data_IF_128661853887
#
_entry.id   IF_128661853887
#
_cell.length_a   1.000
_cell.length_b   1.000
_cell.length_c   1.000
_cell.angle_alpha   90.00
_cell.angle_beta   90.00
_cell.angle_gamma   90.00
#
_symmetry.space_group_name_H-M   'P 1'
#
loop_
_entity.id
_entity.type
_entity.pdbx_description
1 polymer ?
#
# COMPACT_ATOMS: atom_id res chain seq x y z
N UNK A 1 1.02 -7.30 -31.90
CA UNK A 1 0.07 -7.31 -31.04
C UNK A 1 -1.20 -8.51 -31.36
N UNK A 2 -1.87 -9.00 -30.37
CA UNK A 2 -1.98 -10.73 -30.27
C UNK A 2 -2.96 -10.86 -31.10
N UNK A 3 -3.82 -11.56 -31.71
CA UNK A 3 -4.98 -12.17 -32.82
C UNK A 3 -5.90 -11.31 -31.60
N UNK A 4 -5.88 -11.82 -30.63
CA UNK A 4 -7.59 -11.05 -29.99
C UNK A 4 -7.38 -9.84 -30.19
N UNK A 5 -6.32 -8.90 -29.71
CA UNK A 5 -6.31 -7.20 -29.75
C UNK A 5 -6.62 -6.74 -31.14
N UNK A 6 -6.19 -7.72 -32.19
CA UNK A 6 -6.10 -7.29 -33.51
C UNK A 6 -7.65 -7.56 -33.98
N UNK A 7 -8.28 -8.27 -33.96
CA UNK A 7 -9.95 -8.91 -33.76
C UNK A 7 -10.84 -7.52 -33.06
N UNK A 8 -10.42 -7.64 -31.81
CA UNK A 8 -11.13 -6.39 -31.53
C UNK A 8 -10.83 -5.28 -31.86
N UNK A 9 -9.82 -4.43 -32.47
CA UNK A 9 -9.53 -3.77 -32.87
C UNK A 9 -10.59 -3.49 -33.94
N UNK A 10 -10.43 -4.26 -35.02
CA UNK A 10 -10.86 -4.55 -36.75
C UNK A 10 -12.77 -4.84 -36.30
N UNK A 11 -13.02 -5.20 -35.16
CA UNK A 11 -14.37 -4.69 -34.58
C UNK A 11 -14.87 -3.30 -33.93
N UNK A 12 -14.05 -2.95 -32.93
CA UNK A 12 -13.86 -1.85 -32.90
C UNK A 12 -13.95 -0.23 -34.46
N UNK A 13 -13.04 -0.93 -35.17
CA UNK A 13 -13.12 0.14 -36.65
C UNK A 13 -13.81 0.25 -37.50
N UNK A 14 -14.60 -0.96 -37.30
CA UNK A 14 -15.99 -2.00 -38.37
C UNK A 14 -14.98 -2.14 -39.84
N UNK A 15 -13.84 -1.78 -40.03
CA UNK A 15 -13.17 -2.09 -41.05
C UNK A 15 -12.02 -2.81 -41.18
N UNK A 16 -11.32 -3.93 -41.64
CA UNK A 16 -9.97 -4.40 -41.48
C UNK A 16 -9.03 -3.68 -42.22
N UNK A 17 -8.38 -3.10 -41.40
CA UNK A 17 -7.32 -2.01 -41.28
C UNK A 17 -5.79 -2.49 -40.54
N UNK A 18 -4.88 -2.10 -41.18
CA UNK A 18 -3.69 -2.27 -40.27
C UNK A 18 -3.51 -1.42 -39.28
N UNK A 19 -3.47 -1.60 -37.70
CA UNK A 19 -3.72 -0.35 -36.40
C UNK A 19 -2.53 0.72 -37.09
N UNK A 20 -1.44 0.06 -37.44
CA UNK A 20 -0.16 0.87 -37.44
C UNK A 20 -0.43 1.72 -38.83
N UNK A 21 -0.35 1.06 -40.16
CA UNK A 21 0.21 1.62 -41.11
C UNK A 21 -2.04 2.00 -42.23
N UNK A 22 -3.04 1.35 -41.46
CA UNK A 22 -3.82 1.54 -42.41
C UNK A 22 -4.31 0.99 -43.70
N UNK A 23 -3.67 0.39 -44.08
CA UNK A 23 -3.64 -0.49 -45.22
C UNK A 23 -5.08 -1.43 -45.10
N UNK A 24 -5.78 -1.55 -46.10
CA UNK A 24 -6.54 -3.08 -46.27
C UNK A 24 -5.86 -3.79 -46.64
N UNK A 25 -5.27 -3.94 -47.58
CA UNK A 25 -4.86 -5.83 -48.03
C UNK A 25 -3.03 -5.46 -47.03
N UNK A 26 -3.73 -5.99 -45.76
CA UNK A 26 -2.55 -6.34 -45.03
C UNK A 26 -2.84 -7.96 -44.72
N UNK A 27 -2.06 -8.80 -44.49
CA UNK A 27 -1.89 -10.29 -43.97
C UNK A 27 -1.35 -10.44 -42.62
N UNK A 28 -2.33 -11.41 -42.34
CA UNK A 28 -1.69 -11.30 -40.37
C UNK A 28 -0.57 -12.85 -40.50
N UNK A 29 0.23 -12.61 -39.87
CA UNK A 29 1.60 -13.58 -39.96
C UNK A 29 1.46 -13.79 -38.05
N UNK A 30 1.49 -14.68 -37.36
CA UNK A 30 1.44 -15.33 -36.04
C UNK A 30 2.89 -14.64 -35.55
N UNK A 31 3.48 -13.81 -34.97
CA UNK A 31 4.96 -13.47 -35.06
C UNK A 31 5.40 -13.98 -33.16
N UNK A 32 5.79 -14.89 -32.85
CA UNK A 32 6.58 -15.46 -31.71
C UNK A 32 7.85 -15.02 -31.12
N UNK A 33 8.16 -14.21 -31.72
CA UNK A 33 9.00 -13.16 -31.50
C UNK A 33 9.06 -12.11 -30.28
N UNK A 34 7.70 -11.70 -29.98
CA UNK A 34 7.43 -11.20 -28.94
C UNK A 34 6.76 -11.60 -27.72
N UNK A 35 6.50 -13.12 -27.90
CA UNK A 35 6.58 -14.23 -26.53
C UNK A 35 7.79 -14.73 -26.19
N UNK A 36 9.21 -14.62 -27.17
CA UNK A 36 10.16 -15.32 -26.74
C UNK A 36 10.74 -13.55 -25.83
N UNK A 37 10.33 -12.70 -26.19
CA UNK A 37 10.98 -11.30 -25.70
C UNK A 37 10.81 -11.52 -24.58
N UNK A 38 9.13 -11.96 -24.05
CA UNK A 38 8.84 -10.94 -23.62
C UNK A 38 9.25 -12.20 -21.87
N UNK A 39 9.42 -13.54 -22.51
CA UNK A 39 9.69 -14.68 -21.89
C UNK A 39 11.32 -14.85 -21.16
N UNK A 40 12.19 -13.91 -22.07
CA UNK A 40 13.74 -13.60 -21.79
C UNK A 40 14.15 -12.48 -21.18
N UNK A 41 13.05 -11.49 -20.86
CA UNK A 41 12.80 -9.97 -20.01
C UNK A 41 12.39 -10.84 -18.84
N UNK A 42 11.03 -11.09 -18.54
CA UNK A 42 10.93 -12.27 -17.36
C UNK A 42 12.10 -13.10 -16.64
N UNK A 43 12.75 -13.89 -17.25
CA UNK A 43 13.81 -14.99 -17.04
C UNK A 43 15.18 -13.93 -16.22
N UNK A 44 15.25 -13.15 -17.33
CA UNK A 44 16.52 -12.10 -16.67
C UNK A 44 15.85 -11.38 -15.33
N UNK A 45 14.73 -10.81 -15.08
CA UNK A 45 14.09 -10.18 -13.92
C UNK A 45 14.04 -11.15 -12.85
N UNK A 46 13.90 -12.39 -12.84
CA UNK A 46 13.78 -13.47 -12.03
C UNK A 46 15.16 -13.29 -11.44
N UNK A 47 16.10 -13.69 -12.48
CA UNK A 47 17.36 -13.90 -12.54
C UNK A 47 17.87 -13.18 -11.18
N UNK A 48 17.54 -11.54 -12.22
CA UNK A 48 18.24 -10.63 -11.29
C UNK A 48 18.23 -10.22 -9.75
N UNK A 49 17.15 -10.54 -9.36
CA UNK A 49 15.92 -10.26 -8.18
C UNK A 49 16.43 -11.48 -7.47
N UNK A 50 17.19 -12.46 -8.01
CA UNK A 50 17.51 -13.78 -6.97
C UNK A 50 18.97 -13.43 -6.97
N UNK A 51 19.80 -13.37 -7.84
CA UNK A 51 20.88 -12.71 -7.41
C UNK A 51 21.26 -11.59 -6.52
N UNK A 52 20.36 -10.55 -6.54
CA UNK A 52 20.50 -9.43 -5.73
C UNK A 52 19.68 -9.96 -4.19
N UNK A 53 19.00 -11.01 -4.06
CA UNK A 53 18.43 -11.30 -3.04
C UNK A 53 20.29 -12.35 -1.61
N UNK A 54 20.65 -13.20 -2.90
CA UNK A 54 21.47 -13.98 -2.32
C UNK A 54 23.37 -12.79 -2.11
N UNK A 55 23.37 -12.03 -2.59
CA UNK A 55 24.44 -10.93 -2.70
C UNK A 55 23.76 -10.18 -1.39
N UNK A 56 22.58 -10.05 -1.21
CA UNK A 56 22.38 -8.74 -0.24
C UNK A 56 22.01 -10.01 1.24
N UNK A 57 21.46 -11.23 1.31
CA UNK A 57 21.81 -12.19 2.28
C UNK A 57 23.16 -12.15 2.66
N UNK A 58 24.23 -12.13 1.65
CA UNK A 58 25.54 -12.46 2.22
C UNK A 58 26.25 -11.46 2.78
N UNK A 59 25.73 -9.94 1.90
CA UNK A 59 26.13 -8.73 2.74
C UNK A 59 25.47 -8.70 3.95
N UNK A 60 24.50 -9.07 4.46
CA UNK A 60 23.52 -9.14 5.63
C UNK A 60 24.41 -9.52 7.09
N UNK A 61 24.52 -10.99 6.30
CA UNK A 61 25.49 -11.43 7.22
C UNK A 61 27.13 -11.31 7.93
N UNK A 62 27.84 -10.65 6.89
CA UNK A 62 28.87 -10.16 6.62
C UNK A 62 28.35 -8.71 7.73
N UNK A 63 27.40 -8.03 7.75
CA UNK A 63 27.21 -6.89 8.00
C UNK A 63 26.86 -7.04 9.57
N UNK A 64 26.29 -8.39 9.82
CA UNK A 64 25.98 -8.45 11.34
C UNK A 64 27.18 -8.57 12.14
N UNK A 65 28.25 -9.32 11.35
CA UNK A 65 29.69 -9.08 12.36
C UNK A 65 30.46 -8.16 12.36
N UNK A 66 30.88 -7.41 11.16
CA UNK A 66 31.58 -6.70 10.63
C UNK A 66 31.25 -5.11 10.77
N UNK A 67 32.44 -4.73 12.20
CA UNK A 67 31.80 -3.32 12.03
C UNK A 67 32.02 -2.67 10.49
N UNK A 68 31.78 -1.60 10.09
CA UNK A 68 31.79 -0.61 9.16
C UNK A 68 32.45 0.56 9.65
N UNK A 69 33.89 0.86 8.70
CA UNK A 69 34.53 1.78 9.11
C UNK A 69 34.23 3.43 8.89
N UNK A 70 32.78 3.63 8.15
CA UNK A 70 32.36 5.04 7.99
C UNK A 70 31.95 5.22 9.55
N UNK A 71 32.01 6.30 10.50
CA UNK A 71 31.60 6.65 11.43
C UNK A 71 29.89 6.60 11.64
N UNK A 72 29.62 7.40 10.65
CA UNK A 72 28.16 7.37 10.66
C UNK A 72 27.84 5.89 10.42
N UNK A 73 27.47 5.30 9.75
CA UNK A 73 27.22 3.54 9.41
C UNK A 73 27.72 3.25 11.02
N UNK A 74 29.00 3.23 11.53
CA UNK A 74 29.47 2.62 12.77
C UNK A 74 28.39 2.61 13.52
N UNK A 75 27.81 4.03 14.05
CA UNK A 75 27.22 4.37 14.70
C UNK A 75 25.83 3.42 14.99
N UNK A 76 25.14 3.34 13.78
CA UNK A 76 24.01 2.76 13.30
C UNK A 76 23.95 1.35 13.23
N UNK A 77 25.46 0.51 13.49
CA UNK A 77 25.66 -0.68 13.74
C UNK A 77 25.72 -1.15 15.35
N UNK A 78 26.04 -0.14 16.18
CA UNK A 78 26.20 -0.46 17.31
C UNK A 78 24.83 -0.27 17.85
N UNK A 79 24.39 0.56 17.13
CA UNK A 79 22.38 0.65 17.85
C UNK A 79 22.35 -0.13 17.66
N UNK A 80 22.30 -1.34 16.38
CA UNK A 80 21.53 -2.12 15.97
C UNK A 80 22.10 -3.06 16.79
N UNK A 81 23.07 -3.43 17.22
CA UNK A 81 24.05 -4.07 18.30
C UNK A 81 23.24 -4.41 19.43
N UNK A 82 23.66 -3.09 20.20
CA UNK A 82 22.73 -2.77 21.34
C UNK A 82 21.50 -3.33 21.48
N UNK A 83 20.29 -3.22 20.36
CA UNK A 83 19.23 -3.52 20.01
C UNK A 83 19.17 -4.88 20.41
N UNK A 84 19.84 -5.38 19.73
CA UNK A 84 19.92 -7.39 19.71
C UNK A 84 20.32 -7.82 20.74
N UNK A 85 20.89 -7.60 22.00
CA UNK A 85 21.21 -7.63 23.11
C UNK A 85 20.31 -7.73 23.96
N UNK A 86 19.81 -6.45 23.91
CA UNK A 86 18.53 -5.94 24.80
C UNK A 86 17.22 -6.77 24.29
N UNK A 87 17.07 -7.25 23.04
CA UNK A 87 15.43 -8.11 22.46
C UNK A 87 16.02 -9.77 23.40
N UNK A 88 17.36 -9.76 23.40
CA UNK A 88 17.79 -11.22 23.73
C UNK A 88 17.59 -11.46 25.18
N UNK A 89 18.04 -10.57 25.91
CA UNK A 89 18.36 -10.18 27.37
C UNK A 89 16.38 -10.12 27.82
N UNK A 90 15.46 -9.36 27.12
CA UNK A 90 14.56 -9.37 27.79
C UNK A 90 13.58 -10.45 26.97
N UNK A 91 13.87 -11.08 26.13
CA UNK A 91 13.32 -12.15 25.79
C UNK A 91 13.35 -13.49 27.07
N UNK A 92 14.84 -13.43 27.23
CA UNK A 92 14.83 -14.26 28.37
C UNK A 92 14.32 -14.13 30.02
N UNK A 93 14.38 -13.11 30.20
CA UNK A 93 13.46 -12.42 31.35
C UNK A 93 12.52 -12.53 31.58
N UNK A 94 11.81 -12.65 29.62
CA UNK A 94 10.17 -12.64 29.66
C UNK A 94 9.74 -14.00 29.97
N UNK A 95 10.77 -14.94 29.61
CA UNK A 95 10.62 -16.50 29.67
C UNK A 95 11.21 -16.86 31.28
N UNK A 96 11.98 -16.40 32.21
CA UNK A 96 11.94 -16.25 33.43
C UNK A 96 10.44 -15.83 34.56
N UNK A 97 10.34 -14.79 33.88
CA UNK A 97 9.23 -14.08 34.47
C UNK A 97 7.72 -14.87 34.45
N UNK A 98 7.45 -15.57 33.50
CA UNK A 98 6.25 -16.56 32.82
C UNK A 98 6.37 -17.64 34.07
N UNK A 99 7.95 -18.23 34.24
CA UNK A 99 7.83 -19.46 35.04
C UNK A 99 7.81 -18.88 36.96
N UNK A 100 7.96 -17.95 37.20
CA UNK A 100 7.87 -17.81 37.99
C UNK A 100 6.23 -16.80 38.44
N UNK A 101 5.79 -16.84 37.62
CA UNK A 101 4.75 -16.34 37.59
C UNK A 101 3.28 -17.41 37.78
N UNK A 102 3.90 -18.86 36.60
CA UNK A 102 3.40 -19.87 36.94
C UNK A 102 3.31 -20.37 38.15
N UNK A 103 4.46 -20.35 39.04
CA UNK A 103 4.74 -20.94 40.23
C UNK A 103 4.06 -20.05 41.74
N UNK A 104 4.38 -18.97 41.17
CA UNK A 104 3.32 -18.40 42.61
C UNK A 104 1.38 -18.50 41.96
N UNK A 105 1.56 -18.22 41.31
CA UNK A 105 -0.50 -19.03 40.98
C UNK A 105 -0.74 -20.34 41.28
N UNK A 106 0.61 -21.53 41.42
CA UNK A 106 0.23 -22.50 41.72
C UNK A 106 0.37 -22.74 43.43
N UNK A 107 1.26 -22.04 43.82
CA UNK A 107 1.05 -21.67 45.29
C UNK A 107 -0.16 -21.20 45.84
N UNK A 108 -0.36 -20.26 45.38
CA UNK A 108 -2.03 -19.11 45.27
C UNK A 108 -3.34 -20.53 45.45
N UNK A 109 -3.19 -21.34 44.13
CA UNK A 109 -4.24 -22.07 44.20
C UNK A 109 -4.16 -22.98 45.24
N UNK A 110 -2.83 -23.80 45.73
CA UNK A 110 -3.08 -24.62 46.77
C UNK A 110 -3.36 -23.42 48.09
N UNK A 111 -2.85 -22.37 48.40
CA UNK A 111 -2.94 -21.72 49.47
C UNK A 111 -4.73 -22.14 49.84
N UNK A 112 -5.38 -21.22 48.36
CA UNK A 112 -6.73 -20.75 48.10
C UNK A 112 -7.63 -21.94 48.40
N UNK A 113 -7.03 -23.49 48.21
CA UNK A 113 -7.40 -24.53 48.48
C UNK A 113 -7.45 -25.33 49.98
N UNK A 114 -6.58 -24.55 50.70
CA UNK A 114 -6.24 -25.19 51.73
C UNK A 114 -7.11 -24.04 52.61
N UNK A 115 -7.28 -23.25 52.62
CA UNK A 115 -8.07 -21.88 53.00
C UNK A 115 -9.52 -22.65 53.05
N UNK A 116 -10.00 -23.01 51.92
CA UNK A 116 -11.35 -23.63 51.75
C UNK A 116 -11.75 -25.31 52.78
N UNK A 117 -10.68 -25.94 52.52
CA UNK A 117 -10.90 -27.13 53.36
C UNK A 117 -10.89 -26.33 54.55
N UNK A 118 -10.15 -25.22 55.73
CA UNK A 118 -10.15 -24.77 56.86
C UNK A 118 -11.54 -24.87 56.62
N UNK A 119 -11.55 -23.77 56.66
CA UNK A 119 -13.00 -22.87 56.43
C UNK A 119 -14.28 -24.02 56.19
N UNK A 120 -14.46 -24.40 55.52
CA UNK A 120 -15.16 -25.85 55.56
C UNK A 120 -15.10 -26.65 57.09
N UNK A 121 -14.29 -26.86 57.41
CA UNK A 121 -13.97 -27.46 58.29
C UNK A 121 -14.44 -26.97 59.77
N UNK A 122 -14.04 -25.81 59.82
CA UNK A 122 -14.24 -25.20 60.88
C UNK A 122 -16.22 -24.50 60.78
N UNK A 123 -16.53 -24.25 59.94
CA UNK A 123 -18.05 -23.94 59.09
C UNK A 123 -18.74 -25.48 60.20
N UNK A 124 -18.13 -27.24 59.47
CA UNK A 124 -18.97 -28.04 59.83
C UNK A 124 -18.31 -28.21 61.74
N UNK A 125 -17.74 -27.38 62.59
CA UNK A 125 -17.41 -27.56 64.01
C UNK A 125 -18.42 -26.43 64.49
N UNK A 126 -18.89 -25.34 63.66
CA UNK A 126 -19.09 -24.37 64.17
C UNK A 126 -21.25 -24.75 64.03
N UNK A 127 -21.50 -25.86 63.31
CA UNK A 127 -22.45 -26.40 63.17
C UNK A 127 -22.67 -27.63 63.92
N UNK A 128 -21.95 -28.21 64.66
CA UNK A 128 -21.61 -29.22 65.35
C UNK A 128 -22.21 -28.51 66.65
N UNK A 129 -21.49 -26.90 67.30
CA UNK A 129 -21.41 -26.44 68.28
C UNK A 129 -22.58 -25.70 68.00
N UNK A 130 -22.92 -25.12 67.23
CA UNK A 130 -24.33 -24.12 67.38
C UNK A 130 -25.35 -24.93 66.77
N UNK A 131 -25.64 -26.12 66.56
CA UNK A 131 -26.66 -26.67 66.61
C UNK A 131 -27.39 -26.62 68.31
N UNK A 132 -26.53 -26.14 69.81
CA UNK A 132 -27.32 -25.89 70.30
C UNK A 132 -27.51 -23.93 70.62
N UNK A 133 -27.49 -23.69 69.40
CA UNK A 133 -28.61 -22.06 69.42
C UNK A 133 -28.78 -21.78 67.88
N UNK A 134 -30.01 -22.86 67.71
CA UNK A 134 -30.44 -21.86 66.61
C UNK A 134 -31.36 -20.57 67.04
N UNK A 135 -31.72 -19.65 67.05
CA UNK A 135 -32.31 -18.48 66.42
C UNK A 135 -32.26 -17.43 65.50
N UNK A 136 -32.71 -17.11 64.09
CA UNK A 136 -33.20 -16.15 63.53
C UNK A 136 -32.31 -15.11 63.81
N UNK A 137 -32.09 -14.64 62.37
CA UNK A 137 -32.62 -13.33 61.32
C UNK A 137 -32.30 -13.22 59.76
N UNK A 138 -32.92 -12.61 59.34
CA UNK A 138 -32.87 -12.65 57.65
C UNK A 138 -32.74 -11.44 57.18
N UNK A 139 -31.82 -11.39 55.76
CA UNK A 139 -32.51 -10.32 54.93
C UNK A 139 -30.97 -9.67 54.23
N UNK A 140 -31.02 -9.66 52.92
CA UNK A 140 -29.79 -8.19 52.40
C UNK A 140 -30.01 -8.67 50.94
N UNK A 141 -31.22 -8.66 50.51
CA UNK A 141 -30.39 -8.48 48.76
C UNK A 141 -29.43 -7.29 48.58
N UNK A 142 -29.10 -7.26 47.59
CA UNK A 142 -28.65 -5.50 46.66
C UNK A 142 -28.23 -5.95 45.20
N UNK A 143 -28.73 -5.68 44.48
CA UNK A 143 -28.34 -5.37 43.06
C UNK A 143 -27.79 -4.27 42.28
N UNK A 144 -27.04 -4.12 41.45
CA UNK A 144 -26.99 -2.68 40.89
C UNK A 144 -25.89 -3.25 39.63
N UNK A 145 -25.75 -2.44 38.24
CA UNK A 145 -26.62 -1.85 37.53
C UNK A 145 -25.93 -2.06 36.34
N UNK A 146 -26.70 -2.35 34.74
CA UNK A 146 -25.82 -1.54 33.62
C UNK A 146 -25.82 -0.52 33.18
N UNK A 147 -24.54 0.16 32.81
CA UNK A 147 -24.41 1.66 32.25
C UNK A 147 -23.65 1.47 30.83
N UNK A 148 -24.01 1.76 29.65
CA UNK A 148 -24.22 2.08 28.59
C UNK A 148 -23.20 2.90 28.33
N UNK A 149 -22.43 2.95 27.56
CA UNK A 149 -21.46 3.77 26.36
C UNK A 149 -21.60 3.39 25.14
N UNK A 150 -22.75 4.45 24.08
CA UNK A 150 -22.88 4.43 22.99
C UNK A 150 -21.62 5.63 22.29
N UNK A 151 -21.08 5.24 21.24
CA UNK A 151 -19.72 6.20 20.97
C UNK A 151 -20.25 5.97 19.30
N UNK A 152 -20.67 6.96 18.80
CA UNK A 152 -20.97 7.32 18.00
C UNK A 152 -19.61 7.89 16.82
N UNK A 153 -19.57 7.22 15.73
CA UNK A 153 -18.64 7.44 14.69
C UNK A 153 -19.02 8.30 13.92
N UNK A 154 -18.80 9.46 13.45
CA UNK A 154 -18.81 10.64 12.56
C UNK A 154 -18.46 10.63 11.20
N UNK A 155 -18.94 9.90 10.26
CA UNK A 155 -18.18 9.86 8.80
C UNK A 155 -18.56 11.05 7.96
N UNK A 156 -17.46 11.97 8.47
CA UNK A 156 -17.87 12.87 6.95
C UNK A 156 -17.59 12.72 5.70
N UNK A 157 -18.62 12.77 5.01
CA UNK A 157 -18.38 12.97 3.73
C UNK A 157 -17.45 14.21 3.12
N UNK A 158 -16.66 13.91 2.23
CA UNK A 158 -15.73 14.99 1.33
C UNK A 158 -16.50 15.26 0.01
N UNK A 159 -16.94 16.34 -0.21
CA UNK A 159 -17.00 16.77 -1.50
C UNK A 159 -16.03 16.79 -2.58
N UNK A 160 -16.18 16.54 -3.65
CA UNK A 160 -14.93 16.91 -4.67
C UNK A 160 -15.29 16.83 -5.90
N UNK A 161 -16.17 16.78 -6.27
CA UNK A 161 -17.07 15.99 -7.67
C UNK A 161 -16.09 16.55 -8.81
N UNK A 162 -14.85 17.50 -9.07
CA UNK A 162 -14.20 18.42 -9.94
C UNK A 162 -13.30 17.91 -10.13
N UNK A 163 -12.23 17.21 -9.42
CA UNK A 163 -11.05 16.77 -9.33
C UNK A 163 -10.98 14.72 -10.16
N UNK A 164 -12.13 14.56 -10.17
CA UNK A 164 -12.55 13.20 -10.75
C UNK A 164 -11.74 12.94 -11.93
N UNK A 165 -12.34 13.76 -12.60
CA UNK A 165 -12.27 14.13 -14.53
C UNK A 165 -11.09 13.91 -15.15
N UNK A 166 -9.76 14.45 -14.13
CA UNK A 166 -8.52 14.93 -14.03
C UNK A 166 -7.38 13.40 -13.61
N UNK A 167 -8.17 13.16 -12.72
CA UNK A 167 -7.53 11.84 -11.95
C UNK A 167 -7.61 10.68 -12.96
N UNK A 168 -9.06 10.37 -13.58
CA UNK A 168 -9.70 9.09 -14.12
C UNK A 168 -9.19 9.53 -15.19
N UNK A 169 -8.96 10.69 -16.22
CA UNK A 169 -8.54 10.78 -17.48
C UNK A 169 -7.13 10.43 -17.35
N UNK A 170 -6.33 10.64 -16.85
CA UNK A 170 -4.55 10.18 -16.48
C UNK A 170 -4.15 8.67 -15.98
N UNK A 171 -5.51 8.49 -15.45
CA UNK A 171 -5.41 6.57 -15.04
C UNK A 171 -6.13 6.06 -16.32
N UNK A 172 -6.62 6.48 -17.14
CA UNK A 172 -7.10 6.24 -18.94
C UNK A 172 -6.41 5.66 -19.41
N UNK A 173 -5.25 6.84 -19.51
CA UNK A 173 -4.63 6.59 -20.22
C UNK A 173 -2.95 5.86 -20.31
N UNK A 174 -2.84 4.98 -20.51
CA UNK A 174 -1.93 3.81 -20.08
C UNK A 174 -0.51 4.34 -20.50
N UNK A 175 -0.13 5.78 -20.08
CA UNK A 175 0.96 6.04 -20.42
C UNK A 175 0.99 7.62 -19.84
N UNK A 176 1.92 8.49 -18.16
CA UNK A 176 1.88 9.69 -18.06
C UNK A 176 3.10 10.45 -18.75
N UNK A 177 2.84 10.07 -20.26
CA UNK A 177 3.80 10.65 -21.24
C UNK A 177 2.80 11.07 -22.44
N UNK A 178 3.69 12.24 -22.91
CA UNK A 178 3.05 12.99 -24.40
C UNK A 178 3.07 11.95 -25.30
N UNK A 179 2.10 11.31 -26.51
CA UNK A 179 2.28 10.52 -27.18
C UNK A 179 3.32 11.31 -27.99
N UNK A 180 3.00 12.70 -28.24
CA UNK A 180 3.70 13.33 -29.26
C UNK A 180 5.37 13.60 -28.77
N UNK A 181 5.64 13.70 -28.07
CA UNK A 181 7.59 13.73 -27.57
C UNK A 181 7.64 13.12 -26.50
N UNK A 182 7.06 11.93 -26.18
CA UNK A 182 7.60 10.85 -25.32
C UNK A 182 8.00 11.50 -24.21
N UNK A 183 7.48 12.71 -23.40
CA UNK A 183 7.85 13.20 -22.37
C UNK A 183 7.00 13.11 -21.41
N UNK A 184 7.21 13.24 -19.77
CA UNK A 184 6.92 13.25 -18.91
C UNK A 184 5.09 14.83 -18.99
N UNK A 185 3.82 14.11 -18.93
CA UNK A 185 2.73 15.03 -18.43
C UNK A 185 2.63 15.68 -16.98
N UNK A 186 3.79 16.21 -16.54
CA UNK A 186 3.54 16.95 -15.24
C UNK A 186 2.33 17.28 -14.99
N UNK A 187 1.54 17.48 -14.21
CA UNK A 187 0.49 18.37 -13.68
C UNK A 187 1.24 18.85 -12.47
N UNK A 188 1.61 20.18 -12.11
CA UNK A 188 1.58 20.77 -11.13
C UNK A 188 1.40 20.54 -9.57
N UNK A 189 0.78 18.81 -9.45
CA UNK A 189 -0.21 18.85 -8.28
C UNK A 189 0.91 17.81 -7.24
N UNK A 190 1.69 17.20 -7.71
CA UNK A 190 2.64 16.27 -7.26
C UNK A 190 3.91 16.76 -6.53
N UNK A 191 4.27 17.80 -6.08
CA UNK A 191 5.38 18.23 -5.45
C UNK A 191 5.45 18.47 -3.97
N UNK A 192 4.92 17.60 -3.36
CA UNK A 192 4.82 17.72 -1.53
C UNK A 192 5.51 16.47 -1.26
N UNK A 193 6.06 15.43 -1.56
CA UNK A 193 6.50 13.89 -1.09
C UNK A 193 7.67 13.38 -1.38
N UNK A 194 8.71 14.39 -1.92
CA UNK A 194 9.90 13.83 -2.84
C UNK A 194 11.05 14.33 -2.31
N UNK A 195 11.71 13.82 -1.34
CA UNK A 195 13.16 14.17 -0.85
C UNK A 195 14.44 14.92 -1.87
N UNK A 196 14.63 16.16 -1.32
CA UNK A 196 15.55 16.82 -2.51
C UNK A 196 16.41 16.27 -2.88
N UNK A 197 17.12 16.15 -4.20
CA UNK A 197 18.47 16.11 -4.60
C UNK A 197 18.33 16.69 -6.00
N UNK A 198 18.83 17.85 -6.19
CA UNK A 198 19.09 18.51 -7.10
C UNK A 198 18.62 19.81 -7.53
N UNK A 199 17.98 20.92 -7.69
CA UNK A 199 18.15 22.05 -7.56
C UNK A 199 17.77 22.66 -9.34
N UNK A 200 16.74 21.46 -9.62
CA UNK A 200 15.74 22.14 -11.28
C UNK A 200 14.97 22.80 -10.96
N UNK A 201 14.68 24.19 -10.95
CA UNK A 201 12.88 23.96 -11.10
C UNK A 201 12.25 23.76 -12.17
N UNK A 202 11.69 22.43 -12.27
CA UNK A 202 10.58 21.98 -12.77
C UNK A 202 9.51 23.16 -13.59
N UNK A 203 9.97 23.55 -14.94
CA UNK A 203 8.86 24.48 -15.21
C UNK A 203 7.55 23.57 -15.43
N UNK A 204 6.61 24.00 -14.76
CA UNK A 204 5.36 23.01 -15.27
C UNK A 204 4.80 23.55 -16.95
N UNK A 205 4.77 22.45 -17.72
CA UNK A 205 4.22 22.94 -19.31
C UNK A 205 2.82 22.46 -19.31
N UNK A 206 1.90 23.79 -20.13
CA UNK A 206 0.64 23.58 -20.11
C UNK A 206 0.57 22.10 -20.54
N UNK A 207 -0.64 21.82 -20.66
CA UNK A 207 -1.29 20.46 -20.81
C UNK A 207 -2.71 20.88 -21.38
N UNK A 208 -3.17 20.11 -22.33
CA UNK A 208 -4.42 19.82 -22.98
C UNK A 208 -5.13 18.82 -23.11
N UNK A 209 -6.09 18.80 -22.38
CA UNK A 209 -7.36 17.69 -22.42
C UNK A 209 -8.05 17.40 -23.56
N UNK A 210 -8.24 16.42 -24.60
CA UNK A 210 -8.79 16.32 -25.74
C UNK A 210 -10.42 15.57 -25.18
N UNK A 211 -11.39 16.37 -25.51
CA UNK A 211 -12.84 16.15 -25.40
C UNK A 211 -13.42 15.62 -26.70
N UNK A 212 -14.43 14.33 -26.95
CA UNK A 212 -14.52 13.38 -25.83
C UNK A 212 -13.48 11.98 -25.20
N UNK A 213 -12.36 12.10 -26.05
CA UNK A 213 -11.86 11.07 -25.94
C UNK A 213 -10.68 10.97 -24.56
N UNK A 214 -10.82 12.03 -24.23
CA UNK A 214 -9.70 12.55 -23.08
C UNK A 214 -8.51 11.67 -22.89
N UNK A 215 -7.46 12.29 -24.02
CA UNK A 215 -6.59 11.96 -24.27
C UNK A 215 -5.54 13.53 -23.73
N UNK A 216 -4.40 13.53 -22.88
CA UNK A 216 -3.70 14.48 -22.61
C UNK A 216 -2.54 14.66 -23.58
N UNK A 217 -2.29 16.17 -23.56
CA UNK A 217 -0.72 16.12 -24.70
C UNK A 217 -0.23 17.37 -24.23
N UNK A 218 1.23 17.38 -23.89
CA UNK A 218 1.57 19.19 -23.86
C UNK A 218 0.58 20.06 -25.25
N UNK A 219 -0.05 21.42 -24.51
CA UNK A 219 0.53 22.66 -25.31
C UNK A 219 0.75 22.44 -26.57
N UNK A 220 2.01 23.15 -26.65
CA UNK A 220 3.35 23.37 -27.38
C UNK A 220 3.13 22.12 -28.71
N UNK A 221 3.14 20.83 -28.09
CA UNK A 221 3.17 19.66 -29.03
C UNK A 221 1.74 19.45 -29.83
N UNK A 222 0.89 19.59 -28.94
CA UNK A 222 -0.55 19.04 -29.77
C UNK A 222 -0.45 20.56 -31.01
N UNK A 223 -0.42 22.22 -30.29
CA UNK A 223 -0.61 23.18 -31.51
C UNK A 223 0.79 23.12 -32.68
N UNK A 224 1.71 22.17 -32.55
CA UNK A 224 2.77 21.99 -33.98
C UNK A 224 1.91 21.00 -34.54
N UNK A 225 1.78 19.83 -33.63
CA UNK A 225 0.75 18.87 -35.20
C UNK A 225 -0.41 18.90 -35.49
N UNK A 226 -1.06 20.42 -35.09
CA UNK A 226 -2.62 20.67 -35.48
C UNK A 226 -2.06 21.75 -36.91
N UNK A 227 -0.54 22.38 -36.47
CA UNK A 227 -0.33 23.49 -37.91
C UNK A 227 0.74 22.44 -38.93
N UNK A 228 1.02 21.18 -38.90
CA UNK A 228 1.56 20.36 -39.77
C UNK A 228 0.27 19.45 -40.62
N UNK A 229 -0.47 18.92 -39.52
CA UNK A 229 -1.24 18.35 -40.16
C UNK A 229 -2.70 19.04 -40.90
N UNK A 230 -2.59 20.27 -40.35
CA UNK A 230 -4.00 21.05 -40.81
C UNK A 230 -5.59 20.57 -40.80
N UNK A 231 -5.20 20.22 -39.44
CA UNK A 231 -6.85 18.97 -39.11
C UNK A 231 -6.46 18.88 -37.22
N UNK A 232 -7.78 19.06 -37.11
CA UNK A 232 -7.73 18.88 -35.78
C UNK A 232 -8.37 17.31 -35.52
N UNK A 233 -7.22 16.27 -35.36
CA UNK A 233 -7.88 15.01 -35.01
C UNK A 233 -6.75 14.46 -33.72
N UNK A 234 -7.13 13.49 -32.72
CA UNK A 234 -6.00 13.26 -31.61
C UNK A 234 -5.65 12.14 -32.11
N UNK A 235 -3.73 12.22 -31.78
CA UNK A 235 -3.25 11.64 -32.50
C UNK A 235 -3.49 9.99 -31.92
N UNK A 236 -3.96 9.64 -30.81
CA UNK A 236 -4.05 8.19 -30.34
C UNK A 236 -5.53 7.50 -30.88
N UNK A 237 -6.62 8.20 -30.85
CA UNK A 237 -8.15 7.78 -31.23
C UNK A 237 -8.54 8.25 -32.14
N UNK A 238 -7.85 9.19 -33.42
CA UNK A 238 -8.05 9.60 -34.51
C UNK A 238 -9.51 10.58 -34.30
N UNK A 239 -10.10 10.58 -33.09
CA UNK A 239 -11.58 11.43 -33.30
C UNK A 239 -11.24 12.83 -33.09
N UNK A 240 -12.21 13.66 -34.02
CA UNK A 240 -12.23 14.86 -33.69
C UNK A 240 -12.28 15.44 -32.60
N UNK A 241 -12.08 16.34 -31.78
CA UNK A 241 -11.77 17.01 -30.88
C UNK A 241 -12.11 18.42 -30.51
N UNK A 242 -12.28 18.71 -29.24
CA UNK A 242 -12.28 20.37 -28.66
C UNK A 242 -11.06 20.26 -28.00
N UNK A 243 -10.03 20.86 -27.21
CA UNK A 243 -9.53 21.31 -26.35
C UNK A 243 -9.62 21.90 -25.61
N UNK A 244 -9.64 21.01 -24.34
CA UNK A 244 -9.47 22.01 -22.64
C UNK A 244 -8.14 22.41 -22.18
N UNK A 245 -7.70 23.29 -21.77
CA UNK A 245 -6.22 23.59 -20.95
C UNK A 245 -6.37 23.29 -19.52
N UNK A 246 -5.39 22.54 -19.05
CA UNK A 246 -5.18 21.86 -17.66
C UNK A 246 -4.44 23.52 -16.94
N UNK A 247 -4.63 23.89 -16.15
CA UNK A 247 -4.32 24.75 -15.44
C UNK A 247 -3.88 24.11 -13.97
N UNK A 248 -2.24 23.98 -13.80
CA UNK A 248 -1.69 23.48 -12.60
C UNK A 248 -2.52 24.73 -11.68
N UNK A 249 -2.53 24.81 -10.36
CA UNK A 249 -2.70 25.53 -9.66
C UNK A 249 -1.82 25.84 -8.91
N UNK A 250 -1.38 27.04 -9.52
CA UNK A 250 -0.17 28.19 -9.08
C UNK A 250 -0.29 29.06 -8.13
N UNK A 251 0.05 28.28 -6.50
CA UNK A 251 -0.55 28.91 -5.59
C UNK A 251 0.17 29.96 -5.63
N UNK A 252 0.02 31.57 -5.51
CA UNK A 252 0.36 32.42 -5.52
C UNK A 252 1.14 32.63 -3.62
#
# INVERSE_FOLDING_TARGET
MSKACLSSYERHVATPRCPLCRTVSYSTRTVHFSARIHITRCVVLVQSAWRGFRARRAYLHYRSHIPPKQPVLLRKWREQQALKEARELRAKFELEQAGLQEFLSAVDNEVTKCRHEIAESVAALVDVLGANNESKLSRGQDSSTSTSCDLRHDDHAVPGAELGLVSTALQRSSTDECAICLQPLHLGIAAQNEPSSTKTRRRVKPLLLLDPCAHAYHRRCLTNLERFSGKRRCPICRGVYVNTLLIGAQSE
#
